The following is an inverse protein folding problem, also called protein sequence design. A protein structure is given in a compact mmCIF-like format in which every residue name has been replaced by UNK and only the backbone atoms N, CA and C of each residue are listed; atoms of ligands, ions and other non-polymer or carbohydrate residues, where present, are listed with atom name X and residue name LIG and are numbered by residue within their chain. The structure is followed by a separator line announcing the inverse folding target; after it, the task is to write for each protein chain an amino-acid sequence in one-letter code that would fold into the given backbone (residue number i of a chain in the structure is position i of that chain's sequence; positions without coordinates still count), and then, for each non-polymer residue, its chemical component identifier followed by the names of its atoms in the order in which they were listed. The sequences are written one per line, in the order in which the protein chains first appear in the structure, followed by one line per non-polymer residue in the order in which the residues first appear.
data_IF_540897047660
#
_entry.id   IF_540897047660
#
_cell.length_a   1.000
_cell.length_b   1.000
_cell.length_c   1.000
_cell.angle_alpha   90.00
_cell.angle_beta   90.00
_cell.angle_gamma   90.00
#
_symmetry.space_group_name_H-M   'P 1'
#
loop_
_entity.id
_entity.type
_entity.pdbx_description
1 polymer ?
#
# COMPACT_ATOMS: atom_id res chain seq x y z
N UNK A 1 -23.72 -4.29 -10.68
CA UNK A 1 -23.33 -2.73 -10.50
C UNK A 1 -22.13 -2.33 -11.75
N UNK A 2 -22.17 -1.15 -12.22
CA UNK A 2 -21.15 -0.72 -12.85
C UNK A 2 -20.53 0.83 -12.18
N UNK A 3 -19.20 0.36 -12.26
CA UNK A 3 -18.67 1.39 -11.22
C UNK A 3 -17.05 1.90 -12.52
N UNK A 4 -17.14 3.35 -12.16
CA UNK A 4 -15.95 3.95 -12.92
C UNK A 4 -15.09 4.76 -11.70
N UNK A 5 -13.53 4.35 -11.90
CA UNK A 5 -12.38 4.81 -11.02
C UNK A 5 -11.58 6.15 -11.63
N UNK A 6 -11.54 7.39 -11.64
CA UNK A 6 -10.77 7.68 -12.44
C UNK A 6 -9.37 8.33 -11.34
N UNK A 7 -8.36 8.09 -11.74
CA UNK A 7 -6.85 8.27 -10.93
C UNK A 7 -6.32 9.00 -11.97
N UNK A 8 -5.20 9.60 -10.71
CA UNK A 8 -4.00 10.68 -11.42
C UNK A 8 -2.60 9.36 -11.31
N UNK A 9 -2.50 8.59 -11.36
CA UNK A 9 -1.50 7.90 -10.52
C UNK A 9 -1.66 6.16 -11.09
N UNK A 10 -0.09 5.57 -10.72
CA UNK A 10 0.02 3.99 -11.42
C UNK A 10 -1.21 3.09 -10.27
N UNK A 11 -2.04 2.59 -11.42
CA UNK A 11 -3.45 2.35 -10.23
C UNK A 11 -2.49 0.31 -10.30
N UNK A 12 -1.19 0.55 -10.78
CA UNK A 12 -0.72 -1.06 -10.84
C UNK A 12 0.23 -1.39 -9.07
N UNK A 13 -0.40 -0.09 -8.66
CA UNK A 13 0.67 -0.12 -6.69
C UNK A 13 -0.89 -1.53 -6.10
N UNK A 14 0.07 -2.60 -5.45
CA UNK A 14 -0.44 -3.18 -4.89
C UNK A 14 -1.77 -3.02 -4.29
N UNK A 15 -2.09 -2.00 -3.40
CA UNK A 15 -2.99 -1.83 -2.65
C UNK A 15 -4.00 -0.62 -3.90
N UNK A 16 -3.67 0.08 -4.53
CA UNK A 16 -4.48 0.23 -5.90
C UNK A 16 -5.33 -1.06 -6.42
N UNK A 17 -4.82 -2.08 -6.79
CA UNK A 17 -5.43 -3.31 -7.19
C UNK A 17 -6.10 -3.78 -6.55
N UNK A 18 -5.90 -3.61 -5.01
CA UNK A 18 -6.87 -4.74 -4.32
C UNK A 18 -8.21 -3.51 -3.81
N UNK A 19 -7.99 -2.10 -4.35
CA UNK A 19 -9.12 -1.66 -4.31
C UNK A 19 -10.13 -1.98 -5.08
N UNK A 20 -9.28 -1.98 -6.57
CA UNK A 20 -9.73 -2.23 -7.91
C UNK A 20 -10.27 -3.84 -8.12
N UNK A 21 -9.98 -4.73 -7.20
CA UNK A 21 -10.62 -5.88 -7.11
C UNK A 21 -11.70 -6.23 -6.37
N UNK A 22 -12.08 -5.59 -5.11
CA UNK A 22 -12.54 -5.23 -4.56
C UNK A 22 -14.00 -4.66 -5.02
N UNK A 23 -13.74 -3.96 -6.05
CA UNK A 23 -14.64 -2.83 -6.48
C UNK A 23 -15.12 -3.97 -7.79
N UNK A 24 -14.72 -4.72 -8.23
CA UNK A 24 -15.47 -6.13 -8.97
C UNK A 24 -15.83 -6.96 -8.21
N UNK A 25 -15.34 -7.25 -7.53
CA UNK A 25 -16.50 -7.97 -6.96
C UNK A 25 -17.92 -7.55 -7.00
N UNK A 26 -18.34 -6.27 -6.84
CA UNK A 26 -19.56 -5.55 -6.99
C UNK A 26 -20.49 -5.39 -8.08
N UNK A 27 -19.32 -5.89 -8.92
CA UNK A 27 -19.64 -5.55 -10.87
C UNK A 27 -18.44 -5.13 -11.87
N UNK A 28 -19.20 -4.74 -12.63
CA UNK A 28 -18.05 -4.26 -14.25
C UNK A 28 -17.24 -3.30 -13.46
N UNK A 29 -16.01 -2.78 -13.49
CA UNK A 29 -15.14 -1.57 -13.42
C UNK A 29 -14.17 -1.23 -14.44
N UNK A 30 -14.54 0.01 -14.67
CA UNK A 30 -13.47 0.63 -15.93
C UNK A 30 -12.96 1.84 -14.78
N UNK A 31 -11.64 1.49 -15.01
CA UNK A 31 -10.77 2.57 -14.56
C UNK A 31 -10.13 3.69 -15.46
N UNK A 32 -10.01 4.74 -14.93
CA UNK A 32 -9.16 5.91 -16.21
C UNK A 32 -7.96 6.26 -15.45
N UNK A 33 -7.23 6.38 -16.07
CA UNK A 33 -5.95 6.91 -15.86
C UNK A 33 -5.27 7.87 -16.39
N UNK A 34 -5.22 8.87 -15.82
CA UNK A 34 -4.73 10.54 -15.99
C UNK A 34 -3.47 10.42 -16.44
N UNK A 35 -3.12 10.39 -17.36
CA UNK A 35 -1.10 10.26 -18.13
C UNK A 35 -1.05 11.57 -18.25
N UNK A 36 -0.22 11.91 -18.51
CA UNK A 36 0.92 13.11 -19.26
C UNK A 36 1.24 13.13 -20.54
N UNK A 37 1.64 12.04 -21.39
CA UNK A 37 1.68 12.34 -22.77
C UNK A 37 0.58 12.08 -23.44
N UNK A 38 0.93 12.59 -24.58
CA UNK A 38 0.03 13.08 -25.81
C UNK A 38 -0.61 11.93 -27.13
N UNK A 39 -0.11 10.75 -26.35
CA UNK A 39 -0.13 9.77 -27.44
C UNK A 39 -2.16 9.24 -27.05
N UNK A 40 -2.60 9.61 -27.70
CA UNK A 40 -4.23 8.84 -27.62
C UNK A 40 -4.75 8.43 -26.26
N UNK A 41 -6.43 7.90 -26.66
CA UNK A 41 -6.67 6.83 -25.91
C UNK A 41 -5.89 5.79 -26.05
N UNK A 42 -5.67 4.75 -25.10
CA UNK A 42 -5.09 3.44 -25.02
C UNK A 42 -6.37 3.21 -24.11
N UNK A 43 -6.29 1.45 -24.73
CA UNK A 43 -7.63 0.60 -24.03
C UNK A 43 -6.83 -0.50 -23.56
N UNK A 44 -7.01 -0.80 -22.11
CA UNK A 44 -6.12 -2.43 -22.32
C UNK A 44 -7.79 -3.25 -21.31
N UNK A 45 -7.73 -4.08 -21.37
CA UNK A 45 -8.76 -5.44 -20.95
C UNK A 45 -7.46 -6.07 -19.75
N UNK A 46 -7.63 -5.79 -18.33
CA UNK A 46 -6.59 -6.36 -17.57
C UNK A 46 -7.34 -7.44 -17.13
N UNK A 47 -6.98 -8.61 -16.98
CA UNK A 47 -7.52 -9.60 -16.45
C UNK A 47 -6.45 -10.53 -15.26
N UNK A 48 -7.18 -11.55 -14.35
CA UNK A 48 -6.49 -12.31 -13.39
C UNK A 48 -5.83 -13.52 -14.17
N UNK A 49 -5.13 -13.98 -13.96
CA UNK A 49 -4.73 -15.36 -14.32
C UNK A 49 -5.51 -16.57 -13.54
N UNK A 50 -6.38 -15.91 -12.61
CA UNK A 50 -7.12 -16.71 -12.03
C UNK A 50 -8.63 -16.90 -12.38
N UNK A 51 -9.00 -15.75 -13.63
CA UNK A 51 -10.20 -15.65 -14.13
C UNK A 51 -11.04 -14.78 -13.01
N UNK A 52 -10.90 -14.26 -12.57
CA UNK A 52 -11.65 -13.35 -11.25
C UNK A 52 -12.30 -12.28 -11.36
N UNK A 53 -11.75 -11.44 -12.38
CA UNK A 53 -11.94 -10.01 -12.83
C UNK A 53 -11.49 -9.73 -13.95
N UNK A 54 -12.35 -8.93 -14.53
CA UNK A 54 -12.12 -8.41 -15.96
C UNK A 54 -12.55 -6.92 -16.08
N UNK A 55 -11.07 -5.95 -15.82
CA UNK A 55 -11.22 -4.06 -15.50
C UNK A 55 -10.88 -3.90 -16.48
N UNK A 56 -11.58 -3.20 -17.85
CA UNK A 56 -11.27 -2.22 -18.71
C UNK A 56 -10.31 -0.96 -18.37
N UNK A 57 -8.93 -0.63 -18.70
CA UNK A 57 -8.24 0.24 -18.39
C UNK A 57 -8.39 1.11 -19.87
N UNK A 58 -8.44 2.82 -19.88
CA UNK A 58 -8.21 3.41 -20.65
C UNK A 58 -7.24 4.87 -19.64
N UNK A 59 -6.39 4.67 -21.01
CA UNK A 59 -5.15 5.54 -20.80
C UNK A 59 -5.86 7.32 -21.27
N UNK A 60 -6.12 8.23 -20.54
CA UNK A 60 -6.50 9.31 -20.96
C UNK A 60 -5.06 10.73 -21.05
N UNK A 61 -5.00 11.11 -22.24
CA UNK A 61 -3.74 12.36 -21.94
C UNK A 61 -4.19 13.42 -21.46
N UNK A 62 -4.64 13.32 -20.11
CA UNK A 62 -5.20 14.46 -19.12
C UNK A 62 -4.54 14.74 -17.55
N UNK A 63 -3.70 15.95 -17.50
CA UNK A 63 -3.11 16.27 -16.01
C UNK A 63 -3.47 17.60 -15.51
N UNK A 64 -3.68 18.21 -16.84
CA UNK A 64 -4.04 19.89 -15.76
C UNK A 64 -5.21 20.14 -16.04
N UNK A 65 -5.62 20.13 -14.89
CA UNK A 65 -7.14 20.72 -14.20
C UNK A 65 -7.70 22.37 -15.44
N UNK A 66 -6.50 23.02 -15.49
CA UNK A 66 -6.94 24.05 -16.60
C UNK A 66 -8.04 23.40 -17.50
N UNK A 67 -7.39 22.01 -18.59
CA UNK A 67 -7.85 21.38 -19.29
C UNK A 67 -9.41 20.76 -19.02
N UNK A 68 -9.96 20.75 -17.85
CA UNK A 68 -11.20 20.28 -17.77
C UNK A 68 -12.10 19.80 -18.26
N UNK A 69 -12.58 20.96 -18.96
CA UNK A 69 -13.87 20.58 -20.08
C UNK A 69 -12.70 19.67 -21.28
N UNK A 70 -12.00 19.59 -21.72
CA UNK A 70 -11.17 18.85 -23.00
C UNK A 70 -10.90 17.20 -22.46
N UNK A 71 -10.69 17.51 -21.34
CA UNK A 71 -10.37 16.27 -20.46
C UNK A 71 -12.09 15.14 -20.36
N UNK A 72 -13.04 16.54 -19.92
CA UNK A 72 -14.44 15.46 -19.89
C UNK A 72 -14.87 15.59 -21.55
N UNK A 73 -14.70 16.05 -22.04
CA UNK A 73 -14.91 15.47 -23.82
C UNK A 73 -14.24 14.23 -24.04
N UNK A 74 -12.65 14.09 -23.61
CA UNK A 74 -12.46 13.33 -24.33
C UNK A 74 -12.95 11.56 -23.26
N UNK A 75 -13.11 11.97 -21.81
CA UNK A 75 -13.57 10.51 -21.06
C UNK A 75 -14.92 9.96 -21.30
N UNK A 76 -15.95 11.11 -21.84
CA UNK A 76 -17.46 11.34 -22.55
C UNK A 76 -17.04 10.52 -23.69
N UNK A 77 -16.07 10.62 -24.77
CA UNK A 77 -15.80 9.74 -25.80
C UNK A 77 -15.67 8.13 -25.72
N UNK A 78 -14.96 7.83 -24.98
CA UNK A 78 -14.45 6.58 -24.44
C UNK A 78 -15.37 5.47 -23.20
N UNK A 79 -16.62 6.45 -22.54
CA UNK A 79 -17.04 5.40 -21.70
C UNK A 79 -18.54 6.40 -21.49
N UNK A 80 -19.39 5.79 -21.43
CA UNK A 80 -20.93 5.77 -21.65
C UNK A 80 -21.25 6.16 -19.97
N UNK A 81 -21.11 7.46 -19.58
CA UNK A 81 -21.56 8.05 -18.14
C UNK A 81 -22.90 7.14 -17.67
N UNK A 82 -23.38 7.25 -18.46
CA UNK A 82 -25.38 6.85 -18.28
C UNK A 82 -25.34 5.60 -17.38
N UNK A 83 -24.04 4.64 -17.52
CA UNK A 83 -24.14 3.57 -17.32
C UNK A 83 -23.42 3.30 -15.55
N UNK A 84 -23.09 3.98 -15.31
CA UNK A 84 -22.57 4.07 -13.95
C UNK A 84 -23.03 4.55 -12.59
N UNK A 85 -23.49 3.23 -11.86
CA UNK A 85 -23.87 3.40 -10.55
C UNK A 85 -23.23 4.71 -9.71
N UNK A 86 -21.75 4.70 -9.50
CA UNK A 86 -20.73 5.58 -8.74
C UNK A 86 -19.59 6.01 -9.54
N UNK A 87 -19.01 6.77 -9.24
CA UNK A 87 -17.68 6.88 -9.74
C UNK A 87 -17.06 7.46 -8.57
N UNK A 88 -15.57 6.85 -8.27
CA UNK A 88 -14.76 6.37 -7.82
C UNK A 88 -13.34 7.44 -8.28
N UNK A 89 -12.90 8.52 -7.44
CA UNK A 89 -11.92 9.65 -7.70
C UNK A 89 -10.79 9.38 -6.96
N UNK A 90 -9.45 9.76 -7.35
CA UNK A 90 -8.62 10.16 -6.72
C UNK A 90 -8.13 11.73 -6.23
N UNK A 91 -7.40 12.29 -5.03
CA UNK A 91 -7.77 13.62 -5.60
C UNK A 91 -7.25 14.52 -6.35
N UNK A 92 -7.32 15.83 -6.71
CA UNK A 92 -6.78 16.62 -7.90
C UNK A 92 -7.70 16.58 -8.49
N UNK A 93 -7.18 16.58 -10.15
CA UNK A 93 -8.13 16.66 -10.50
C UNK A 93 -9.31 15.46 -11.31
N UNK A 94 -8.98 14.02 -10.99
CA UNK A 94 -10.13 13.36 -10.69
C UNK A 94 -10.83 13.64 -10.20
N UNK A 95 -10.98 14.22 -8.83
CA UNK A 95 -12.32 14.31 -8.23
C UNK A 95 -12.83 15.74 -8.67
N UNK A 96 -12.57 16.63 -9.28
CA UNK A 96 -13.36 17.48 -10.13
C UNK A 96 -14.11 16.96 -11.12
N UNK A 97 -12.96 15.87 -12.28
CA UNK A 97 -13.65 15.44 -13.58
C UNK A 97 -14.81 14.68 -12.84
N UNK A 98 -14.41 13.66 -11.75
CA UNK A 98 -15.78 13.07 -11.10
C UNK A 98 -17.18 13.91 -11.14
N UNK A 99 -16.85 14.97 -10.25
CA UNK A 99 -17.94 15.62 -10.31
C UNK A 99 -18.71 16.53 -11.25
N UNK A 100 -17.73 16.67 -11.96
CA UNK A 100 -18.43 17.59 -13.38
C UNK A 100 -19.10 16.45 -14.37
N UNK A 101 -18.38 14.87 -14.12
CA UNK A 101 -19.51 13.70 -14.86
C UNK A 101 -20.63 12.99 -14.31
N UNK A 102 -20.47 13.43 -13.42
CA UNK A 102 -21.36 12.79 -12.14
C UNK A 102 -23.07 13.81 -12.19
N UNK A 103 -23.96 12.19 -12.43
CA UNK A 103 -25.41 13.00 -12.60
C UNK A 103 -25.23 13.34 -11.09
N UNK A 104 -27.21 14.02 -11.72
CA UNK A 104 -27.92 14.45 -10.24
C UNK A 104 -28.21 12.51 -9.34
N UNK A 105 -28.25 12.38 -8.11
CA UNK A 105 -28.35 11.58 -7.38
C UNK A 105 -27.06 10.15 -7.75
N UNK A 106 -26.03 10.97 -8.43
CA UNK A 106 -24.90 9.76 -8.57
C UNK A 106 -24.02 9.98 -7.51
N UNK A 107 -23.35 8.75 -6.72
CA UNK A 107 -22.51 9.49 -5.76
C UNK A 107 -20.94 9.09 -6.22
N UNK A 108 -20.36 10.10 -5.79
CA UNK A 108 -18.62 10.57 -5.93
C UNK A 108 -18.28 10.06 -4.74
N UNK A 109 -17.40 9.04 -4.75
CA UNK A 109 -16.31 8.85 -3.93
C UNK A 109 -15.08 9.05 -3.99
N UNK A 110 -14.45 9.74 -3.16
CA UNK A 110 -12.70 10.24 -2.78
C UNK A 110 -12.40 9.44 -2.08
N UNK A 111 -11.51 8.50 -3.25
CA UNK A 111 -9.99 7.87 -2.11
C UNK A 111 -9.00 8.77 -1.88
N UNK A 112 -8.90 8.89 -0.68
CA UNK A 112 -8.16 10.18 -0.02
C UNK A 112 -6.80 8.92 0.52
N UNK A 113 -6.02 9.01 -0.27
CA UNK A 113 -4.70 8.41 0.36
C UNK A 113 -3.74 8.80 1.03
N UNK A 114 -3.62 9.96 1.72
CA UNK A 114 -2.46 10.38 2.22
C UNK A 114 -3.21 12.09 2.71
N UNK A 115 -3.70 12.56 3.57
CA UNK A 115 -3.21 13.93 3.84
C UNK A 115 -1.72 14.87 4.49
N UNK A 116 -1.08 14.94 3.97
CA UNK A 116 0.31 15.75 3.87
C UNK A 116 0.57 16.21 5.36
N UNK A 117 -0.57 17.00 5.37
CA UNK A 117 -0.58 17.79 6.86
C UNK A 117 -0.78 16.98 7.92
N UNK A 118 -1.25 15.47 8.11
CA UNK A 118 -1.56 14.64 9.32
C UNK A 118 0.08 13.77 9.39
N UNK A 119 0.91 13.72 8.07
CA UNK A 119 2.25 13.31 8.88
C UNK A 119 3.50 14.21 8.79
N UNK A 120 2.97 16.05 8.89
CA UNK A 120 3.95 16.89 8.82
C UNK A 120 5.44 16.68 9.64
N UNK A 121 4.87 16.29 11.50
CA UNK A 121 6.20 15.68 11.96
C UNK A 121 7.07 14.68 11.79
N UNK A 122 5.93 13.87 10.89
CA UNK A 122 7.17 12.71 10.69
C UNK A 122 7.66 13.04 9.20
N UNK A 123 6.85 13.88 8.75
CA UNK A 123 8.16 14.40 7.23
C UNK A 123 9.32 15.04 7.20
N UNK A 124 8.77 16.12 8.88
CA UNK A 124 9.91 17.27 9.27
C UNK A 124 11.02 16.30 9.65
N UNK A 125 10.96 15.15 10.66
CA UNK A 125 11.71 14.12 10.96
C UNK A 125 13.04 13.60 10.19
N UNK A 126 11.91 13.67 8.80
CA UNK A 126 12.68 12.49 7.58
C UNK A 126 13.71 14.02 6.66
N UNK A 127 13.56 15.13 6.80
CA UNK A 127 14.13 16.25 6.43
C UNK A 127 13.11 17.48 5.25
N UNK A 128 11.95 16.32 5.11
CA UNK A 128 10.72 17.16 4.32
C UNK A 128 10.40 18.39 4.97
N UNK A 129 11.21 19.55 4.65
CA UNK A 129 11.40 20.88 5.05
C UNK A 129 9.96 21.70 4.42
N UNK A 130 9.93 21.13 2.77
CA UNK A 130 9.08 21.69 1.85
C UNK A 130 7.44 21.42 2.03
N UNK A 131 7.49 20.54 3.21
CA UNK A 131 6.18 19.98 3.15
C UNK A 131 5.94 21.46 4.72
N UNK A 132 6.56 21.94 5.10
CA UNK A 132 5.45 23.22 5.92
C UNK A 132 5.38 24.09 4.99
N UNK A 133 6.21 24.76 3.51
CA UNK A 133 5.40 25.26 2.82
C UNK A 133 4.18 25.28 2.32
N UNK A 134 3.91 24.05 2.05
CA UNK A 134 2.35 23.29 1.53
C UNK A 134 1.34 23.07 2.13
N UNK A 135 1.90 22.80 3.72
CA UNK A 135 0.88 22.82 4.74
C UNK A 135 -0.57 23.42 4.63
N UNK A 136 -0.67 24.53 4.54
CA UNK A 136 -1.67 25.13 4.54
C UNK A 136 -2.26 25.07 3.26
N UNK A 137 -2.03 24.88 1.79
CA UNK A 137 -2.46 25.00 0.96
C UNK A 137 -3.05 23.10 1.14
N UNK A 138 -1.94 22.16 1.16
CA UNK A 138 -2.33 21.30 1.36
C UNK A 138 -4.21 20.80 2.42
N UNK A 139 -4.20 21.18 3.92
CA UNK A 139 -5.14 21.52 4.34
C UNK A 139 -6.55 22.09 3.54
N UNK A 140 -6.44 22.82 2.92
CA UNK A 140 -7.49 23.57 1.80
C UNK A 140 -8.00 23.03 0.61
N UNK A 141 -6.86 22.24 -0.14
CA UNK A 141 -7.11 21.59 -0.81
C UNK A 141 -7.86 20.47 -0.97
N UNK A 142 -7.69 20.08 0.22
CA UNK A 142 -7.88 18.05 0.73
C UNK A 142 -9.50 18.88 1.29
N UNK A 143 -9.88 19.83 1.97
CA UNK A 143 -11.70 20.22 2.69
C UNK A 143 -11.84 20.44 0.88
N UNK A 144 -11.20 21.23 -0.09
CA UNK A 144 -12.10 21.35 -1.45
C UNK A 144 -12.03 19.77 -2.31
N UNK A 145 -11.53 19.06 -1.76
CA UNK A 145 -11.46 17.73 -2.64
C UNK A 145 -12.55 16.71 -2.08
N UNK A 146 -12.57 16.55 -0.32
CA UNK A 146 -13.73 15.99 0.19
C UNK A 146 -15.42 16.75 0.31
N UNK A 147 -15.28 18.44 0.15
CA UNK A 147 -16.48 19.43 -0.17
C UNK A 147 -16.94 18.36 -1.37
N UNK A 148 -15.95 18.22 -2.54
CA UNK A 148 -16.62 17.73 -3.70
C UNK A 148 -16.94 16.21 -4.06
N UNK A 149 -17.05 15.61 -3.27
CA UNK A 149 -17.48 13.96 -2.77
C UNK A 149 -18.59 14.15 -2.22
N UNK A 150 -19.09 12.91 -2.44
CA UNK A 150 -20.39 12.29 -1.68
C UNK A 150 -20.21 11.82 -0.35
N UNK A 151 -19.11 10.85 -0.66
CA UNK A 151 -18.05 10.01 0.48
C UNK A 151 -16.82 10.15 0.10
N UNK A 152 -15.58 10.30 1.40
CA UNK A 152 -14.10 10.35 0.98
C UNK A 152 -13.89 9.08 1.98
N UNK A 153 -12.93 7.85 1.49
CA UNK A 153 -12.64 7.01 1.46
C UNK A 153 -11.23 7.51 2.17
N UNK A 154 -10.36 7.66 3.51
CA UNK A 154 -8.94 7.57 4.22
C UNK A 154 -8.66 6.19 4.70
N UNK A 155 -7.53 5.81 3.44
CA UNK A 155 -6.74 4.66 3.31
C UNK A 155 -5.67 4.22 4.97
N UNK A 156 -5.89 5.27 5.67
CA UNK A 156 -5.36 4.85 7.27
C UNK A 156 -5.75 5.77 8.36
N UNK A 157 -5.24 5.36 9.37
CA UNK A 157 -6.37 6.04 10.76
C UNK A 157 -5.50 7.34 11.08
N UNK A 158 -4.35 7.90 10.48
CA UNK A 158 -3.32 8.79 10.59
C UNK A 158 -4.37 10.23 9.76
N UNK A 159 -4.61 9.67 9.11
CA UNK A 159 -5.30 11.07 7.57
C UNK A 159 -6.46 10.78 8.61
N UNK A 160 -7.39 9.44 8.68
CA UNK A 160 -9.04 9.57 9.40
C UNK A 160 -9.05 10.36 10.11
N UNK A 161 -8.45 10.32 11.47
CA UNK A 161 -8.49 11.05 12.79
C UNK A 161 -8.31 13.13 12.52
N UNK A 162 -6.86 12.78 11.98
CA UNK A 162 -6.43 14.18 11.08
C UNK A 162 -7.95 14.91 10.49
N UNK A 163 -8.54 14.35 9.45
CA UNK A 163 -9.56 15.05 8.81
C UNK A 163 -10.15 14.81 9.52
N UNK A 164 -10.83 14.12 10.49
CA UNK A 164 -11.89 14.48 11.60
C UNK A 164 -11.85 15.79 12.27
N UNK A 165 -10.72 15.61 12.45
CA UNK A 165 -10.47 17.31 13.43
C UNK A 165 -9.97 18.49 12.87
N UNK A 166 -9.90 18.15 11.89
CA UNK A 166 -9.74 19.48 10.81
C UNK A 166 -11.01 20.01 10.14
N UNK A 167 -11.60 19.27 9.55
CA UNK A 167 -12.93 19.27 8.45
C UNK A 167 -13.65 19.11 9.42
N UNK A 168 -14.25 19.26 10.61
CA UNK A 168 -15.73 19.31 11.43
C UNK A 168 -16.75 18.74 10.71
N UNK A 169 -17.18 19.66 9.87
CA UNK A 169 -18.34 20.65 9.05
C UNK A 169 -18.18 19.05 7.87
N UNK A 170 -17.35 18.13 7.87
CA UNK A 170 -17.10 17.24 6.52
C UNK A 170 -17.75 15.87 7.35
N UNK A 171 -17.68 15.32 8.47
CA UNK A 171 -17.36 14.52 9.29
C UNK A 171 -18.06 13.21 8.71
N UNK A 172 -19.48 13.52 8.20
CA UNK A 172 -20.61 12.80 7.94
C UNK A 172 -20.06 12.44 6.93
N UNK A 173 -19.34 12.55 5.82
CA UNK A 173 -18.79 12.09 4.73
C UNK A 173 -17.73 11.96 4.34
N UNK A 174 -17.04 11.24 5.95
CA UNK A 174 -15.53 10.64 6.04
C UNK A 174 -15.49 9.23 6.58
N UNK A 175 -14.89 8.39 5.68
CA UNK A 175 -15.17 6.99 6.22
C UNK A 175 -13.24 6.53 6.35
N UNK A 176 -13.19 5.48 7.32
CA UNK A 176 -12.28 4.43 6.95
C UNK A 176 -12.05 3.56 6.23
N UNK A 177 -11.33 2.83 5.75
CA UNK A 177 -11.26 1.69 5.21
C UNK A 177 -9.67 1.28 4.74
N UNK A 178 -9.28 0.74 5.21
CA UNK A 178 -8.07 0.27 4.73
C UNK A 178 -8.08 -0.83 3.77
N UNK A 179 -7.51 -0.18 2.33
CA UNK A 179 -7.04 -1.05 1.19
C UNK A 179 -7.03 -2.53 1.39
N UNK A 180 -7.52 -3.65 0.62
CA UNK A 180 -6.63 -4.86 0.48
C UNK A 180 -5.33 -4.90 -0.33
N UNK A 181 -5.20 -6.07 -0.14
CA UNK A 181 -3.55 -6.69 -0.60
C UNK A 181 -4.24 -6.75 -1.96
N UNK A 182 -3.72 -6.63 -3.52
CA UNK A 182 -3.89 -6.88 -4.45
C UNK A 182 -2.76 -7.70 -5.32
N UNK A 183 -3.54 -8.41 -6.48
CA UNK A 183 -2.40 -9.39 -7.02
C UNK A 183 -1.99 -8.19 -8.68
N UNK A 184 -0.71 -8.41 -8.90
CA UNK A 184 -0.38 -7.83 -9.68
C UNK A 184 -0.05 -8.62 -11.46
N UNK A 185 -1.67 -8.23 -11.94
CA UNK A 185 -1.76 -9.64 -13.49
C UNK A 185 -0.55 -9.73 -14.32
N UNK A 186 0.09 -10.80 -14.32
CA UNK A 186 0.63 -11.19 -15.21
C UNK A 186 2.74 -10.95 -15.35
N UNK A 187 2.80 -10.46 -14.00
CA UNK A 187 3.94 -9.58 -14.11
C UNK A 187 4.75 -11.33 -13.31
N UNK A 188 5.59 -11.97 -14.21
CA UNK A 188 6.45 -13.08 -14.47
C UNK A 188 7.44 -12.64 -15.14
N UNK A 189 8.02 -11.69 -14.59
CA UNK A 189 9.64 -11.60 -15.32
C UNK A 189 10.81 -12.83 -14.40
N UNK A 190 10.99 -13.37 -14.79
CA UNK A 190 11.89 -14.65 -14.32
C UNK A 190 13.33 -13.70 -14.57
N UNK A 191 13.69 -13.17 -13.26
CA UNK A 191 14.83 -13.15 -12.93
C UNK A 191 15.82 -14.00 -12.36
N UNK A 192 16.68 -14.21 -12.74
CA UNK A 192 17.86 -15.46 -11.98
C UNK A 192 18.17 -15.52 -10.67
N UNK A 193 17.08 -16.10 -9.83
CA UNK A 193 16.64 -16.37 -8.54
C UNK A 193 17.45 -17.43 -7.67
N UNK A 194 18.28 -18.00 -9.11
CA UNK A 194 18.74 -19.72 -8.35
C UNK A 194 19.06 -19.78 -7.29
N UNK A 195 20.26 -18.81 -6.66
CA UNK A 195 20.71 -19.21 -5.38
C UNK A 195 20.04 -18.89 -4.16
N UNK A 196 19.06 -17.88 -4.03
CA UNK A 196 17.96 -17.70 -3.54
C UNK A 196 17.12 -18.70 -3.13
N UNK A 197 16.34 -19.72 -3.99
CA UNK A 197 15.66 -20.42 -4.20
C UNK A 197 16.50 -21.23 -3.22
N UNK A 198 17.49 -21.78 -3.08
CA UNK A 198 18.25 -22.57 -2.25
C UNK A 198 17.89 -22.66 -0.89
N UNK A 199 17.79 -21.29 -0.43
CA UNK A 199 17.62 -20.92 1.06
C UNK A 199 15.60 -20.87 0.82
N UNK A 200 15.17 -20.56 0.41
CA UNK A 200 13.81 -20.21 0.44
C UNK A 200 12.99 -21.78 -0.19
N UNK A 201 13.70 -22.68 -0.31
CA UNK A 201 13.05 -23.96 -0.16
C UNK A 201 13.40 -24.82 0.64
N UNK A 202 14.40 -24.64 1.48
CA UNK A 202 14.98 -25.00 3.04
C UNK A 202 13.83 -24.20 3.55
N UNK A 203 13.43 -23.29 3.41
CA UNK A 203 12.38 -22.91 4.46
C UNK A 203 13.11 -22.15 5.84
N UNK A 204 12.42 -21.61 6.85
CA UNK A 204 12.57 -21.65 8.56
C UNK A 204 14.07 -20.23 8.40
N UNK A 205 13.68 -19.49 7.29
CA UNK A 205 14.48 -17.99 7.76
C UNK A 205 13.42 -16.78 8.29
N UNK A 206 14.13 -16.08 8.30
CA UNK A 206 13.95 -14.34 8.57
C UNK A 206 13.83 -13.60 7.63
N UNK A 207 12.35 -13.06 7.23
CA UNK A 207 12.53 -12.31 5.94
C UNK A 207 11.96 -11.24 6.21
N UNK A 208 12.57 -10.21 5.32
CA UNK A 208 12.80 -8.74 5.66
C UNK A 208 12.73 -7.84 4.36
N UNK A 209 12.68 -6.54 4.33
CA UNK A 209 12.29 -6.20 2.43
C UNK A 209 13.08 -4.40 3.18
N UNK A 210 14.00 -4.40 2.31
CA UNK A 210 14.66 -2.91 2.25
C UNK A 210 14.91 -2.68 0.99
N UNK A 211 14.97 -1.10 0.70
CA UNK A 211 15.50 -0.87 -0.60
C UNK A 211 16.98 0.22 -0.48
N UNK A 212 17.85 -0.32 -0.83
CA UNK A 212 19.30 0.53 -0.21
C UNK A 212 19.99 1.27 -1.26
N UNK A 213 18.96 0.93 -3.23
CA UNK A 213 19.59 1.28 -4.20
C UNK A 213 18.68 2.90 -4.17
N UNK A 214 17.70 3.33 -2.69
CA UNK A 214 17.09 4.58 -2.98
C UNK A 214 17.95 5.76 -2.11
N UNK A 215 18.23 6.62 -2.51
CA UNK A 215 18.66 8.22 -2.05
C UNK A 215 18.21 8.67 -0.89
N UNK A 216 18.70 9.96 -0.15
CA UNK A 216 18.08 10.90 0.65
C UNK A 216 17.41 10.41 2.00
N UNK A 217 16.50 10.99 2.41
CA UNK A 217 15.33 10.87 3.57
C UNK A 217 15.19 9.07 3.90
N UNK A 218 14.63 8.65 3.02
CA UNK A 218 14.05 7.35 2.77
C UNK A 218 15.48 6.24 3.12
N UNK A 219 16.33 6.44 2.22
CA UNK A 219 17.52 5.62 2.76
C UNK A 219 17.92 5.98 3.81
N UNK A 220 18.48 6.98 4.73
CA UNK A 220 18.81 7.33 6.01
C UNK A 220 18.35 6.99 6.92
N UNK A 221 17.17 7.03 7.04
CA UNK A 221 16.02 6.92 8.34
C UNK A 221 14.86 5.60 8.51
N UNK A 222 14.98 5.53 6.99
CA UNK A 222 14.06 3.70 7.01
C UNK A 222 15.14 2.58 6.36
N UNK A 223 15.75 2.90 5.53
CA UNK A 223 15.80 1.84 4.70
C UNK A 223 17.47 1.10 5.34
N UNK A 224 18.40 1.86 6.02
CA UNK A 224 19.80 1.65 6.96
C UNK A 224 19.09 1.33 7.77
N UNK A 225 18.24 1.84 8.82
CA UNK A 225 17.96 0.93 10.08
C UNK A 225 17.43 -0.47 10.03
N UNK A 226 16.67 -0.56 9.06
CA UNK A 226 16.20 -1.83 8.76
C UNK A 226 17.47 -2.84 8.20
N UNK A 227 18.14 -2.53 7.56
CA UNK A 227 19.06 -3.56 7.21
C UNK A 227 20.13 -3.69 8.17
N UNK A 228 20.42 -2.76 9.29
CA UNK A 228 21.05 -2.73 10.13
C UNK A 228 20.08 -3.60 11.50
N UNK A 229 19.00 -3.70 11.59
CA UNK A 229 18.30 -4.73 12.22
C UNK A 229 18.60 -5.83 11.45
N UNK A 230 18.19 -6.09 10.38
CA UNK A 230 18.14 -8.17 9.75
C UNK A 230 19.93 -8.21 9.65
N UNK A 231 20.84 -7.54 9.49
CA UNK A 231 22.28 -7.84 9.97
C UNK A 231 22.20 -8.14 11.50
N UNK A 232 22.02 -7.55 12.38
CA UNK A 232 22.20 -8.12 13.59
C UNK A 232 21.46 -9.20 14.00
N UNK A 233 20.20 -9.27 13.38
CA UNK A 233 19.43 -10.24 13.62
C UNK A 233 20.23 -12.00 12.71
N UNK A 234 21.14 -11.44 11.53
CA UNK A 234 21.74 -12.51 11.15
C UNK A 234 23.06 -12.96 12.03
N UNK A 235 23.66 -12.00 11.87
CA UNK A 235 24.81 -12.18 13.19
C UNK A 235 24.61 -12.80 14.00
N UNK A 236 23.45 -12.73 14.99
CA UNK A 236 22.94 -13.33 16.75
C UNK A 236 21.84 -14.42 16.74
N UNK A 237 21.33 -14.45 15.89
CA UNK A 237 20.37 -15.41 15.80
C UNK A 237 20.10 -17.08 15.22
N UNK A 238 21.91 -17.25 14.57
CA UNK A 238 22.15 -18.39 13.92
C UNK A 238 21.35 -18.74 13.10
N UNK A 239 20.21 -18.07 12.02
CA UNK A 239 19.41 -18.67 11.33
C UNK A 239 19.55 -17.45 10.05
N UNK A 240 18.96 -18.17 8.69
CA UNK A 240 18.84 -17.58 7.49
C UNK A 240 18.35 -16.40 7.88
N UNK A 241 18.89 -15.45 6.90
CA UNK A 241 18.05 -14.30 6.92
C UNK A 241 18.30 -13.50 5.34
N UNK A 242 16.56 -13.69 5.13
CA UNK A 242 16.73 -13.32 3.61
C UNK A 242 16.19 -11.95 3.54
N UNK A 243 16.99 -10.91 2.93
CA UNK A 243 16.46 -9.14 2.83
C UNK A 243 16.28 -8.94 1.52
N UNK A 244 15.20 -8.88 0.79
CA UNK A 244 14.46 -8.50 -0.14
C UNK A 244 14.31 -7.09 -0.64
N UNK A 245 15.06 -6.71 -1.37
CA UNK A 245 15.22 -5.29 -2.56
C UNK A 245 16.42 -4.51 -2.44
N UNK A 246 17.21 -5.58 -1.95
CA UNK A 246 18.81 -4.90 -2.28
C UNK A 246 19.30 -6.02 -3.13
N UNK A 247 20.83 -5.86 -3.52
CA UNK A 247 21.82 -6.53 -3.83
C UNK A 247 23.01 -6.53 -2.84
N UNK A 248 23.84 -7.31 -3.17
CA UNK A 248 24.95 -7.48 -2.22
C UNK A 248 25.90 -6.11 -2.81
N UNK A 249 26.10 -5.87 -3.45
CA UNK A 249 26.61 -4.53 -3.90
C UNK A 249 25.85 -3.25 -3.53
N UNK A 250 24.48 -2.90 -3.47
CA UNK A 250 24.18 -1.90 -2.67
C UNK A 250 24.04 -2.04 -1.56
N UNK A 251 24.48 -2.74 -0.69
CA UNK A 251 24.91 -3.19 0.58
C UNK A 251 26.52 -2.81 0.72
N UNK A 252 27.62 -3.31 0.01
CA UNK A 252 28.79 -2.79 -0.13
C UNK A 252 28.88 -1.18 -0.44
N UNK A 253 28.02 -0.61 -0.69
CA UNK A 253 27.72 0.88 -1.27
C UNK A 253 27.35 1.41 -0.31
N UNK A 254 26.66 0.91 0.61
CA UNK A 254 26.11 1.88 1.88
C UNK A 254 26.49 1.28 2.97
N UNK A 255 27.35 0.19 2.83
CA UNK A 255 28.25 0.11 4.49
C UNK A 255 29.59 -0.48 3.87
N UNK A 256 30.37 0.09 3.21
CA UNK A 256 31.57 -0.30 2.63
C UNK A 256 32.09 -0.98 4.03
N UNK A 257 32.61 -0.72 5.62
CA UNK A 257 33.02 -1.35 6.41
C UNK A 257 32.47 -2.30 7.24
N UNK A 258 31.28 -2.96 6.49
CA UNK A 258 30.42 -3.96 7.50
C UNK A 258 30.00 -4.95 6.24
N UNK A 259 31.31 -6.20 7.03
CA UNK A 259 30.75 -7.54 5.43
C UNK A 259 29.38 -7.92 6.34
N UNK A 260 28.98 -8.28 5.52
CA UNK A 260 27.31 -8.98 5.47
C UNK A 260 28.03 -10.76 6.15
N UNK A 261 27.25 -11.30 6.72
CA UNK A 261 27.43 -12.74 7.69
C UNK A 261 27.07 -13.26 6.48
N UNK A 262 27.38 -14.84 6.21
CA UNK A 262 27.12 -15.70 5.26
C UNK A 262 25.51 -15.98 5.35
N UNK A 263 24.91 -16.47 6.31
CA UNK A 263 23.48 -16.37 6.79
C UNK A 263 22.79 -15.00 6.45
N UNK A 264 23.60 -14.22 5.35
CA UNK A 264 22.05 -12.61 4.61
C UNK A 264 22.05 -13.50 3.54
N UNK A 265 20.92 -13.31 3.10
CA UNK A 265 21.54 -13.42 1.65
C UNK A 265 20.62 -11.97 0.54
N UNK A 266 21.17 -11.87 0.30
CA UNK A 266 20.53 -10.75 -0.96
C UNK A 266 19.45 -11.02 -1.65
N UNK A 267 18.40 -10.27 -1.99
CA UNK A 267 17.35 -11.03 -2.99
C UNK A 267 16.86 -9.43 -3.70
N UNK A 268 17.34 -9.36 -5.05
CA UNK A 268 17.08 -7.79 -6.11
C UNK A 268 15.66 -7.78 -5.17
N UNK A 269 14.78 -6.60 -6.71
CA UNK A 269 13.53 -5.88 -6.42
C UNK A 269 12.92 -6.90 -7.93
N UNK A 270 11.87 -6.31 -7.59
CA UNK A 270 10.95 -6.71 -9.24
C UNK A 270 10.14 -8.33 -9.09
N UNK A 271 9.90 -8.81 -8.09
CA UNK A 271 9.30 -9.83 -8.32
C UNK A 271 8.12 -10.00 -8.74
N UNK A 272 7.11 -11.24 -9.79
CA UNK A 272 5.73 -11.65 -9.60
C UNK A 272 5.51 -11.69 -8.25
N UNK A 273 3.89 -12.43 -7.91
CA UNK A 273 3.72 -12.56 -7.47
C UNK A 273 3.67 -13.84 -6.58
N UNK A 274 4.15 -14.97 -7.77
CA UNK A 274 4.13 -16.14 -7.50
C UNK A 274 5.21 -16.38 -6.44
N UNK A 275 6.43 -15.63 -6.82
CA UNK A 275 8.01 -15.49 -6.05
C UNK A 275 7.41 -14.80 -5.27
N UNK A 276 7.04 -14.01 -4.42
CA UNK A 276 6.54 -13.34 -3.63
C UNK A 276 6.26 -14.24 -1.91
N UNK A 277 4.80 -14.57 -2.91
CA UNK A 277 3.76 -15.93 -2.59
C UNK A 277 4.79 -17.39 -1.82
N UNK A 278 5.54 -17.76 -2.46
CA UNK A 278 7.12 -18.30 -2.06
C UNK A 278 7.71 -17.82 -1.15
N UNK A 279 8.17 -16.65 -0.99
CA UNK A 279 9.02 -16.07 -0.23
C UNK A 279 8.40 -15.93 1.61
N UNK A 280 7.47 -15.58 0.96
CA UNK A 280 6.35 -15.28 2.56
C UNK A 280 6.14 -16.74 3.04
N UNK A 281 5.23 -17.64 2.38
CA UNK A 281 4.86 -18.64 2.83
C UNK A 281 5.97 -19.77 3.31
N UNK A 282 7.23 -19.71 3.34
CA UNK A 282 8.61 -20.33 3.38
C UNK A 282 9.16 -19.63 5.02
N UNK A 283 8.80 -18.55 5.18
CA UNK A 283 9.66 -17.65 6.28
C UNK A 283 8.62 -18.12 7.18
N UNK A 284 9.37 -18.17 8.57
CA UNK A 284 9.36 -18.23 10.15
C UNK A 284 8.96 -17.10 10.53
N UNK A 285 9.68 -15.68 10.49
CA UNK A 285 9.28 -14.47 10.79
C UNK A 285 9.36 -13.74 9.86
N UNK A 286 8.50 -12.63 9.64
CA UNK A 286 8.75 -11.32 8.99
C UNK A 286 8.71 -10.47 10.11
N UNK A 287 10.29 -9.58 9.73
CA UNK A 287 10.51 -8.74 10.06
C UNK A 287 10.18 -7.18 9.67
N UNK A 288 9.40 -6.22 10.08
CA UNK A 288 8.91 -4.81 9.41
C UNK A 288 9.02 -3.80 10.39
N UNK A 289 10.16 -3.21 10.86
CA UNK A 289 10.03 -2.26 11.53
C UNK A 289 9.21 -1.03 10.73
N UNK A 290 8.37 -0.35 11.10
CA UNK A 290 7.97 0.92 10.04
C UNK A 290 8.34 2.26 11.08
N UNK A 291 8.58 2.85 10.84
CA UNK A 291 9.80 4.29 10.73
C UNK A 291 9.21 5.53 10.71
N UNK A 292 8.22 5.73 9.96
CA UNK A 292 7.22 6.49 9.39
C UNK A 292 5.34 6.11 9.91
N UNK A 293 4.36 7.03 9.57
CA UNK A 293 2.84 6.90 9.59
C UNK A 293 2.35 6.64 8.26
N UNK A 294 2.77 5.89 7.15
CA UNK A 294 2.37 6.00 6.18
C UNK A 294 1.50 4.36 5.88
N UNK A 295 1.01 4.20 5.34
CA UNK A 295 0.64 2.70 5.09
C UNK A 295 1.85 1.68 4.59
N UNK A 296 1.52 0.44 5.12
CA UNK A 296 2.86 -0.03 4.67
C UNK A 296 2.58 -1.22 3.73
N UNK A 297 2.11 -1.57 2.70
CA UNK A 297 1.77 -2.40 1.75
C UNK A 297 2.84 -3.73 2.10
N UNK A 298 3.99 -3.74 2.94
CA UNK A 298 4.98 -5.21 3.30
C UNK A 298 3.91 -5.44 4.40
N UNK A 299 3.42 -4.82 4.93
CA UNK A 299 2.33 -5.06 6.15
C UNK A 299 1.27 -6.01 5.78
N UNK A 300 1.10 -4.96 4.83
CA UNK A 300 -0.27 -5.73 4.48
C UNK A 300 -0.34 -6.90 3.43
N UNK A 301 0.55 -7.08 3.33
CA UNK A 301 1.36 -8.48 2.60
C UNK A 301 1.45 -9.31 3.37
N UNK A 302 2.51 -9.17 4.66
CA UNK A 302 2.65 -10.43 5.84
C UNK A 302 1.46 -10.31 6.03
N UNK A 303 0.67 -9.81 6.34
CA UNK A 303 -0.68 -10.24 6.95
C UNK A 303 -1.79 -10.40 5.93
N UNK A 304 -1.49 -10.77 4.97
CA UNK A 304 -2.37 -11.31 3.75
C UNK A 304 -1.52 -13.21 3.71
N UNK A 305 -0.42 -13.09 3.54
CA UNK A 305 0.00 -14.06 3.63
C UNK A 305 0.12 -14.85 4.93
N UNK A 306 -0.68 -14.40 6.13
CA UNK A 306 -0.44 -15.00 7.70
C UNK A 306 0.74 -15.26 8.13
N UNK A 307 1.86 -14.41 7.69
CA UNK A 307 2.98 -14.14 8.66
C UNK A 307 2.89 -13.76 10.14
N UNK A 308 3.66 -14.71 10.80
CA UNK A 308 4.07 -14.20 12.20
C UNK A 308 5.01 -12.60 11.62
N UNK A 309 4.56 -11.52 12.26
CA UNK A 309 5.51 -10.05 12.20
C UNK A 309 5.50 -9.71 13.24
N UNK A 310 6.79 -9.05 13.32
CA UNK A 310 7.28 -8.33 14.54
C UNK A 310 7.75 -6.95 13.38
N UNK A 311 7.18 -5.59 13.81
CA UNK A 311 7.36 -4.07 13.58
C UNK A 311 7.23 -3.59 14.76
N UNK A 312 7.48 -2.20 14.87
CA UNK A 312 7.48 -1.25 15.93
C UNK A 312 5.76 -0.57 16.27
N UNK A 313 6.37 -0.14 17.26
CA UNK A 313 5.24 0.88 17.99
C UNK A 313 4.57 1.94 16.76
N UNK A 314 5.22 2.37 15.86
CA UNK A 314 4.47 3.24 14.98
C UNK A 314 3.11 2.49 14.44
N UNK A 315 3.30 1.47 14.24
CA UNK A 315 2.03 0.26 13.69
C UNK A 315 0.43 1.32 14.27
N UNK A 316 0.94 1.01 15.50
CA UNK A 316 -0.51 1.68 16.24
C UNK A 316 -0.70 2.78 15.77
N UNK A 317 -0.24 3.75 15.61
CA UNK A 317 -0.55 5.36 14.65
C UNK A 317 -1.41 4.87 13.42
N UNK A 318 -1.00 3.37 12.50
CA UNK A 318 -1.47 3.56 11.17
C UNK A 318 -2.54 2.65 11.09
N UNK A 319 -2.53 1.45 11.73
CA UNK A 319 -3.55 0.39 12.05
C UNK A 319 -3.82 0.06 13.96
N UNK A 320 -4.60 0.97 14.38
CA UNK A 320 -4.83 0.80 15.73
C UNK A 320 -5.89 -0.55 16.42
N UNK A 321 -5.96 -1.24 15.26
CA UNK A 321 -6.88 -2.38 15.28
C UNK A 321 -5.85 -3.41 15.42
N UNK A 322 -4.90 -3.23 15.31
CA UNK A 322 -3.53 -4.21 15.39
C UNK A 322 -3.27 -4.60 16.79
N UNK A 323 -3.64 -5.85 17.06
CA UNK A 323 -3.42 -6.18 18.65
C UNK A 323 -1.58 -6.72 18.90
N UNK A 324 -1.06 -6.15 19.82
CA UNK A 324 0.23 -6.90 20.00
C UNK A 324 0.46 -8.53 20.93
N UNK A 325 0.71 -8.90 20.71
CA UNK A 325 1.08 -10.53 20.87
C UNK A 325 -0.05 -11.30 20.08
N UNK A 326 -0.84 -10.70 19.64
CA UNK A 326 -2.21 -11.23 19.24
C UNK A 326 -2.19 -11.34 17.36
N UNK A 327 -1.74 -10.37 16.47
CA UNK A 327 -2.13 -9.88 15.35
C UNK A 327 -0.55 -9.94 14.80
N UNK A 328 0.36 -8.65 15.82
CA UNK A 328 1.34 -8.73 15.18
C UNK A 328 2.33 -8.49 16.82
N UNK A 329 3.89 -9.05 16.28
CA UNK A 329 4.43 -8.47 17.60
C UNK A 329 5.02 -7.29 17.86
N UNK A 330 4.37 -6.38 18.63
CA UNK A 330 5.05 -4.89 18.58
C UNK A 330 6.15 -4.49 19.70
N UNK A 331 7.43 -4.04 18.97
CA UNK A 331 8.47 -4.01 19.99
C UNK A 331 8.95 -2.45 19.62
N UNK A 332 10.40 -2.33 20.16
CA UNK A 332 10.97 -1.19 20.31
C UNK A 332 11.85 -0.85 19.18
N UNK A 333 12.51 -0.06 19.03
CA UNK A 333 14.33 0.17 17.97
C UNK A 333 14.93 -0.67 18.75
N UNK A 334 15.45 -0.55 19.82
CA UNK A 334 16.37 -0.68 20.89
C UNK A 334 16.09 -2.73 21.32
N UNK A 335 15.10 -3.05 21.27
CA UNK A 335 14.51 -4.37 21.54
C UNK A 335 14.61 -5.14 20.54
N UNK A 336 14.13 -4.85 19.95
CA UNK A 336 13.88 -5.80 18.07
C UNK A 336 14.89 -6.81 18.02
N UNK A 337 15.51 -6.52 17.59
CA UNK A 337 16.63 -7.62 17.65
C UNK A 337 16.61 -8.86 18.63
N UNK A 338 16.40 -8.56 19.76
CA UNK A 338 16.33 -9.47 20.83
C UNK A 338 14.59 -10.26 21.58
N UNK A 339 13.85 -9.42 20.82
CA UNK A 339 12.39 -9.84 20.51
C UNK A 339 12.66 -10.60 19.43
N UNK A 340 12.94 -10.64 18.38
CA UNK A 340 13.29 -11.43 17.27
C UNK A 340 13.85 -12.97 18.06
N UNK A 341 15.21 -13.06 18.48
CA UNK A 341 15.94 -14.06 19.15
C UNK A 341 15.03 -14.89 20.33
N UNK A 342 14.28 -14.32 20.86
CA UNK A 342 12.74 -14.36 21.95
C UNK A 342 11.95 -15.50 21.05
N UNK A 343 11.50 -14.24 20.32
CA UNK A 343 10.49 -14.96 19.19
C UNK A 343 10.74 -16.50 18.63
N UNK A 344 11.68 -16.28 17.86
CA UNK A 344 12.32 -17.49 16.78
C UNK A 344 12.44 -19.10 18.03
N UNK A 345 12.43 -18.80 19.47
CA UNK A 345 12.53 -19.77 20.09
C UNK A 345 11.39 -20.33 21.24
N UNK A 346 10.26 -19.49 20.46
CA UNK A 346 8.97 -19.95 21.29
C UNK A 346 7.65 -19.82 19.53
N UNK A 347 7.74 -21.77 19.08
CA UNK A 347 6.92 -21.82 18.06
C UNK A 347 4.99 -21.15 18.72
N UNK A 348 4.76 -21.31 19.70
CA UNK A 348 3.64 -21.30 20.27
C UNK A 348 3.32 -19.99 20.11
N UNK A 349 3.86 -18.84 20.47
CA UNK A 349 4.06 -17.36 19.80
C UNK A 349 3.65 -17.34 18.60
N UNK A 350 4.72 -17.78 17.67
CA UNK A 350 4.54 -17.81 16.26
C UNK A 350 3.29 -18.23 15.54
N UNK A 351 2.85 -19.39 15.90
CA UNK A 351 1.71 -19.78 15.64
C UNK A 351 0.89 -19.07 16.08
N UNK A 352 0.54 -18.51 17.05
CA UNK A 352 -0.46 -17.38 17.51
C UNK A 352 -0.46 -16.21 16.66
N UNK A 353 0.62 -15.70 16.31
CA UNK A 353 0.65 -14.76 15.31
C UNK A 353 0.57 -14.80 14.02
N UNK A 354 0.48 -15.70 13.50
CA UNK A 354 0.13 -16.62 12.32
C UNK A 354 -0.77 -16.41 11.95
N UNK A 355 -1.69 -16.95 12.99
CA UNK A 355 -3.53 -17.22 12.87
C UNK A 355 -3.70 -15.53 13.39
N UNK A 356 -3.56 -15.03 14.39
CA UNK A 356 -3.92 -14.00 14.60
C UNK A 356 -3.58 -12.69 13.12
N UNK A 357 -2.32 -12.65 12.24
CA UNK A 357 -2.21 -11.91 11.22
C UNK A 357 -3.03 -12.38 9.98
N UNK A 358 -3.76 -13.62 10.04
CA UNK A 358 -4.31 -13.64 8.85
C UNK A 358 -6.40 -13.44 9.32
N UNK A 359 -6.60 -13.33 10.93
CA UNK A 359 -7.42 -13.24 11.43
C UNK A 359 -7.86 -11.50 11.24
N UNK A 360 -6.42 -10.76 11.68
CA UNK A 360 -6.44 -9.53 11.10
C UNK A 360 -6.97 -8.87 9.87
N UNK A 361 -5.93 -9.66 9.01
CA UNK A 361 -6.46 -9.40 7.59
C UNK A 361 -8.06 -9.43 7.11
N UNK A 362 -8.17 -10.61 7.80
CA UNK A 362 -9.75 -11.03 6.95
C UNK A 362 -10.51 -9.62 7.60
N UNK A 363 -10.65 -9.26 9.31
CA UNK A 363 -11.22 -8.75 9.90
C UNK A 363 -11.10 -6.84 9.21
N UNK A 364 -9.87 -6.64 8.64
CA UNK A 364 -9.81 -5.35 8.10
C UNK A 364 -9.33 -5.00 7.32
N UNK A 365 -8.79 -6.24 6.15
CA UNK A 365 -7.94 -5.68 5.04
C UNK A 365 -8.55 -6.09 3.76
N UNK A 366 -9.32 -7.16 4.64
CA UNK A 366 -9.89 -8.00 2.87
C UNK A 366 -10.98 -7.31 1.81
N UNK A 367 -10.70 -7.66 0.83
CA UNK A 367 -11.68 -7.43 -0.48
C UNK A 367 -12.81 -7.60 -0.11
N UNK A 368 -13.14 -8.54 0.54
CA UNK A 368 -14.65 -8.54 1.10
C UNK A 368 -15.30 -7.58 1.78
N UNK A 369 -14.21 -7.16 2.95
CA UNK A 369 -15.15 -6.06 3.89
C UNK A 369 -14.97 -4.85 3.14
N UNK A 370 -14.09 -4.82 2.10
CA UNK A 370 -14.23 -3.58 1.44
C UNK A 370 -15.12 -3.12 0.39
N UNK A 371 -15.23 -4.23 -0.24
CA UNK A 371 -17.08 -4.35 -1.17
C UNK A 371 -18.09 -4.01 -0.20
N UNK A 372 -18.10 -5.02 0.77
CA UNK A 372 -19.40 -4.97 1.46
C UNK A 372 -19.57 -3.17 2.38
N UNK A 373 -18.49 -2.89 2.88
CA UNK A 373 -18.49 -1.42 2.97
C UNK A 373 -18.90 -0.47 1.81
N UNK A 374 -18.41 -0.70 0.66
CA UNK A 374 -18.68 0.12 -0.57
C UNK A 374 -20.06 -0.32 -0.92
N UNK A 375 -20.25 -1.19 -1.56
CA UNK A 375 -21.84 -1.83 -1.17
C UNK A 375 -22.90 -0.30 -0.85
N UNK A 376 -22.62 -0.59 0.83
CA UNK A 376 -23.38 -0.19 1.79
C UNK A 376 -24.02 1.44 1.57
N UNK A 377 -22.27 2.49 0.99
CA UNK A 377 -22.10 3.55 0.74
C UNK A 377 -23.40 4.18 -0.76
N UNK A 378 -22.84 3.08 -1.67
CA UNK A 378 -23.49 3.42 -2.81
C UNK A 378 -25.02 3.10 -2.84
N UNK A 379 -25.66 2.12 -1.80
CA UNK A 379 -27.22 2.17 -1.44
C UNK A 379 -27.56 3.04 -1.04
N UNK A 380 -26.89 3.53 -0.37
CA UNK A 380 -27.45 4.57 0.74
C UNK A 380 -27.70 5.40 -0.11
#
# INVERSE_FOLDING_TARGET
MRLLYISNGDVFSRHELGFVAALNTLGNVDVIELKREEDGVERKLVGSDNGVWNVMFYYVPCRNIIRLTKCRTLIEKVVDLDRYDAIFATPRLPVFLAKSLSKSGQSVILRLWSIRAAKLRDNLRFGAYEDMAIFMPSIIANMIYIANSTYSITVDHATYTFALRTYPMLRDKLLKLYPPYGFIPGDSKQEDYSKVLEVVDRGDYVLGFTTLSKSGAYLKFEAKPHAVVLYQIAKRANIDVVLVGSSLDNWRRVFPSLKPPPNLHFVGAGFGDSVLAKLYSKARLFVMPITNRNISNRLLEGLFYGKPIITTEVVKYIHPELIHSVHVFISTWDSIVDDVIILLRNDNILKRLEHGAKEAYNRFFSTKLNAETIKRIIGD
#
